data_IF_910700944610
#
_entry.id   IF_910700944610
#
_cell.length_a   1.000
_cell.length_b   1.000
_cell.length_c   1.000
_cell.angle_alpha   90.00
_cell.angle_beta   90.00
_cell.angle_gamma   90.00
#
_symmetry.space_group_name_H-M   'P 1'
#
loop_
_entity.id
_entity.type
_entity.pdbx_description
1 polymer ?
#
# COMPACT_ATOMS: atom_id res chain seq x y z
N UNK A 1 16.25 -37.80 -0.26
CA UNK A 1 16.74 -36.99 -1.11
C UNK A 1 16.06 -35.93 -1.79
N UNK A 2 16.25 -34.71 -2.42
CA UNK A 2 15.11 -34.47 -3.11
C UNK A 2 14.93 -34.72 -4.30
N UNK A 3 13.30 -34.96 -4.60
CA UNK A 3 12.61 -35.67 -5.47
C UNK A 3 13.12 -35.23 -6.79
N UNK A 4 13.70 -36.02 -7.61
CA UNK A 4 13.97 -35.95 -9.03
C UNK A 4 13.05 -35.96 -10.15
N UNK A 5 12.07 -35.87 -9.85
CA UNK A 5 10.37 -35.67 -10.95
C UNK A 5 10.18 -34.48 -11.00
N UNK A 6 10.30 -34.22 -12.60
CA UNK A 6 10.65 -33.34 -13.23
C UNK A 6 9.04 -31.85 -12.70
N UNK A 7 8.17 -32.85 -12.22
CA UNK A 7 6.99 -32.18 -11.78
C UNK A 7 7.25 -31.14 -10.20
N UNK A 8 8.05 -32.11 -9.63
CA UNK A 8 8.12 -31.48 -8.02
C UNK A 8 9.64 -30.76 -8.37
N UNK A 9 10.21 -30.36 -9.54
CA UNK A 9 11.36 -29.27 -9.49
C UNK A 9 10.53 -28.07 -10.36
N UNK A 10 9.49 -28.22 -11.12
CA UNK A 10 8.58 -27.05 -11.41
C UNK A 10 7.80 -27.00 -10.92
N UNK A 11 6.86 -27.26 -9.55
CA UNK A 11 6.42 -26.73 -8.80
C UNK A 11 7.25 -26.04 -7.29
N UNK A 12 8.31 -26.10 -7.51
CA UNK A 12 9.58 -25.97 -6.58
C UNK A 12 9.40 -24.18 -7.59
N UNK A 13 9.79 -24.41 -8.75
CA UNK A 13 10.57 -22.96 -9.64
C UNK A 13 8.97 -22.10 -9.83
N UNK A 14 7.40 -22.69 -9.70
CA UNK A 14 7.11 -21.78 -9.82
C UNK A 14 6.06 -21.44 -8.43
N UNK A 15 6.67 -21.95 -7.35
CA UNK A 15 6.13 -21.77 -6.26
C UNK A 15 7.29 -20.13 -5.83
N UNK A 16 8.43 -20.72 -6.00
CA UNK A 16 9.37 -19.66 -5.68
C UNK A 16 8.98 -17.90 -6.66
N UNK A 17 8.71 -18.56 -8.24
CA UNK A 17 8.48 -17.71 -9.17
C UNK A 17 7.16 -16.42 -8.90
N UNK A 18 6.21 -17.57 -8.23
CA UNK A 18 5.31 -16.76 -7.86
C UNK A 18 5.29 -16.16 -6.43
N UNK A 19 5.97 -16.37 -5.62
CA UNK A 19 6.99 -15.70 -4.33
C UNK A 19 7.38 -14.43 -4.82
N UNK A 20 8.38 -14.43 -5.48
CA UNK A 20 9.03 -13.15 -6.18
C UNK A 20 8.32 -12.35 -6.47
N UNK A 21 7.22 -12.43 -7.55
CA UNK A 21 5.95 -12.04 -7.83
C UNK A 21 5.16 -11.00 -7.07
N UNK A 22 5.06 -11.83 -5.82
CA UNK A 22 4.30 -11.30 -4.82
C UNK A 22 4.80 -10.81 -3.70
N UNK A 23 5.90 -10.57 -4.02
CA UNK A 23 7.18 -9.54 -3.15
C UNK A 23 6.96 -7.73 -4.08
N UNK A 24 7.34 -8.42 -4.92
CA UNK A 24 7.44 -7.49 -6.06
C UNK A 24 6.25 -6.71 -6.48
N UNK A 25 5.19 -6.81 -6.73
CA UNK A 25 4.00 -6.39 -6.94
C UNK A 25 3.15 -6.11 -5.82
N UNK A 26 4.04 -6.62 -4.50
CA UNK A 26 2.55 -6.49 -3.16
C UNK A 26 2.32 -5.36 -3.68
N UNK A 27 1.05 -4.99 -2.50
CA UNK A 27 0.15 -3.78 -2.44
C UNK A 27 1.21 -3.77 -0.86
N UNK A 28 1.82 -2.02 -0.93
CA UNK A 28 2.11 -1.82 0.37
C UNK A 28 0.80 -1.37 1.02
N UNK A 29 1.05 -1.87 2.96
CA UNK A 29 0.01 -2.18 3.60
C UNK A 29 -0.63 -0.33 4.42
N UNK A 30 -1.43 0.10 4.28
CA UNK A 30 -1.76 1.18 4.98
C UNK A 30 -1.48 2.43 4.17
N UNK A 31 -0.83 2.37 2.69
CA UNK A 31 -0.88 3.46 2.09
C UNK A 31 -1.75 3.92 0.48
N UNK A 32 -2.60 4.79 1.03
CA UNK A 32 -3.44 5.48 0.51
C UNK A 32 -3.46 6.56 -0.32
N UNK A 33 -3.48 6.38 -1.74
CA UNK A 33 -3.01 7.54 -2.67
C UNK A 33 -4.43 8.41 -2.88
N UNK A 34 -4.18 9.70 -2.46
CA UNK A 34 -5.71 10.41 -2.79
C UNK A 34 -5.26 11.56 -3.65
N UNK A 35 -6.00 12.27 -4.17
CA UNK A 35 -6.31 13.45 -5.18
C UNK A 35 -6.70 14.57 -4.54
N UNK A 36 -5.92 15.74 -4.67
CA UNK A 36 -5.98 17.09 -4.08
C UNK A 36 -6.56 17.53 -5.18
N UNK A 37 -8.06 17.96 -5.90
CA UNK A 37 -8.76 18.03 -6.96
C UNK A 37 -8.64 19.67 -7.16
N UNK A 38 -7.96 20.51 -6.44
CA UNK A 38 -7.37 22.11 -6.66
C UNK A 38 -6.57 21.83 -7.38
N UNK A 39 -5.34 20.94 -6.69
CA UNK A 39 -4.01 21.00 -7.81
C UNK A 39 -4.28 20.25 -8.67
N UNK A 40 -4.82 19.40 -9.24
CA UNK A 40 -5.22 18.56 -10.47
C UNK A 40 -5.03 19.58 -11.70
N UNK A 41 -4.56 19.81 -12.47
CA UNK A 41 -4.86 20.28 -13.34
C UNK A 41 -5.04 19.79 -14.83
N UNK A 42 -5.41 18.66 -14.37
CA UNK A 42 -5.68 17.20 -15.97
C UNK A 42 -4.69 17.08 -16.86
N UNK A 43 -3.43 17.15 -16.66
CA UNK A 43 -2.29 17.09 -17.08
C UNK A 43 -2.45 15.46 -18.57
N UNK A 44 -2.80 14.89 -17.37
CA UNK A 44 -2.98 13.49 -18.14
C UNK A 44 -1.42 12.64 -18.32
N UNK A 45 -0.58 13.71 -17.62
CA UNK A 45 0.80 12.55 -17.38
C UNK A 45 0.89 11.33 -16.63
N UNK A 46 -0.10 11.22 -15.28
CA UNK A 46 0.00 10.40 -14.96
C UNK A 46 -0.78 8.81 -14.95
N UNK A 47 -1.67 9.33 -16.54
CA UNK A 47 -2.13 7.99 -16.85
C UNK A 47 -0.88 7.33 -17.26
N UNK A 48 0.06 7.77 -17.98
CA UNK A 48 0.89 6.96 -18.42
C UNK A 48 1.66 5.72 -17.69
N UNK A 49 2.18 4.80 -18.09
CA UNK A 49 2.61 2.99 -17.90
C UNK A 49 4.04 3.53 -17.30
N UNK A 50 5.05 4.78 -17.70
CA UNK A 50 6.02 5.46 -17.33
C UNK A 50 5.90 6.27 -15.91
N UNK A 51 4.39 6.44 -15.45
CA UNK A 51 4.10 7.40 -14.20
C UNK A 51 3.10 6.19 -13.30
N UNK A 52 2.40 5.18 -13.73
CA UNK A 52 1.84 4.74 -13.43
C UNK A 52 1.42 3.15 -13.63
N UNK A 53 2.24 2.36 -13.34
CA UNK A 53 2.69 1.06 -13.90
C UNK A 53 1.48 -0.22 -13.45
N UNK A 54 1.01 0.11 -13.01
CA UNK A 54 -0.10 -0.57 -12.81
C UNK A 54 -1.81 0.09 -12.93
N UNK A 55 -1.61 1.23 -13.69
CA UNK A 55 -2.95 1.34 -14.51
C UNK A 55 -3.55 1.81 -13.41
N UNK A 56 -3.34 2.27 -12.26
CA UNK A 56 -4.86 2.82 -11.39
C UNK A 56 -5.00 3.95 -11.51
N UNK A 57 -4.82 4.83 -12.44
CA UNK A 57 -4.91 6.06 -12.38
C UNK A 57 -5.87 6.27 -13.45
N UNK A 58 -7.22 7.15 -13.49
CA UNK A 58 -7.52 7.50 -15.21
C UNK A 58 -7.84 8.82 -15.26
N UNK A 59 -8.32 9.65 -15.83
CA UNK A 59 -8.91 11.06 -15.60
C UNK A 59 -10.38 11.20 -16.05
N UNK A 60 -11.01 11.68 -15.25
CA UNK A 60 -12.34 11.64 -15.17
C UNK A 60 -12.95 13.37 -15.11
N UNK A 61 -14.04 13.91 -15.78
CA UNK A 61 -13.75 15.33 -15.90
C UNK A 61 -12.76 16.87 -16.39
N UNK A 62 -11.21 15.65 -16.44
CA UNK A 62 -10.28 16.56 -16.74
C UNK A 62 -9.62 16.54 -14.65
N UNK A 63 -9.81 15.77 -14.26
CA UNK A 63 -9.17 15.41 -12.94
C UNK A 63 -8.81 13.92 -12.61
N UNK A 64 -7.80 13.56 -12.35
CA UNK A 64 -7.09 12.57 -11.93
C UNK A 64 -8.08 11.45 -10.55
N UNK A 65 -8.14 10.09 -10.73
CA UNK A 65 -9.25 9.52 -10.38
C UNK A 65 -8.37 8.47 -9.90
N UNK A 66 -7.86 8.25 -8.81
CA UNK A 66 -7.39 6.50 -8.58
C UNK A 66 -7.92 5.48 -8.08
N UNK A 67 -8.34 4.01 -8.69
CA UNK A 67 -8.70 3.53 -8.32
C UNK A 67 -8.29 2.82 -7.37
N UNK A 68 -8.45 2.78 -5.85
CA UNK A 68 -8.22 2.09 -4.79
C UNK A 68 -7.72 0.83 -4.86
N UNK A 69 -8.66 0.05 -5.60
CA UNK A 69 -8.30 -1.66 -5.58
C UNK A 69 -6.84 -1.83 -6.41
N UNK A 70 -6.75 -1.33 -7.66
CA UNK A 70 -6.06 -1.62 -8.20
C UNK A 70 -4.20 -0.80 -7.54
N UNK A 71 -4.39 0.24 -6.80
CA UNK A 71 -3.44 1.11 -6.37
C UNK A 71 -2.21 0.26 -5.57
N UNK A 72 -0.97 -0.04 -5.85
CA UNK A 72 -0.17 -0.77 -4.79
C UNK A 72 0.36 -0.05 -4.23
N UNK A 73 0.19 1.37 -4.08
CA UNK A 73 0.72 2.31 -2.79
C UNK A 73 1.99 2.31 -3.22
N UNK A 74 2.92 2.59 -4.27
CA UNK A 74 4.32 2.88 -4.54
C UNK A 74 4.62 4.03 -4.21
N UNK A 75 3.75 5.13 -4.52
CA UNK A 75 4.24 6.86 -4.38
C UNK A 75 4.91 7.23 -5.44
N UNK A 76 5.06 6.73 -6.51
CA UNK A 76 5.46 7.32 -7.54
C UNK A 76 4.93 8.82 -8.08
N UNK A 77 3.32 8.48 -7.97
CA UNK A 77 2.81 9.36 -8.34
C UNK A 77 2.98 10.79 -7.37
N UNK A 78 3.21 10.73 -6.48
CA UNK A 78 3.60 11.99 -5.57
C UNK A 78 4.89 12.74 -5.83
N UNK A 79 5.75 11.76 -6.55
CA UNK A 79 7.36 12.92 -6.93
C UNK A 79 7.06 13.22 -8.15
N UNK A 80 5.93 12.80 -9.10
CA UNK A 80 6.64 12.31 -10.48
C UNK A 80 5.39 13.84 -11.05
N UNK A 81 4.04 14.44 -10.00
CA UNK A 81 3.06 15.39 -10.23
C UNK A 81 4.04 16.19 -10.18
N UNK A 82 3.79 17.27 -11.82
CA UNK A 82 4.07 18.68 -11.27
C UNK A 82 3.60 20.07 -10.96
N UNK A 83 2.71 19.17 -10.21
CA UNK A 83 1.98 20.11 -9.19
C UNK A 83 1.41 19.61 -7.80
N UNK A 84 2.29 18.72 -7.63
CA UNK A 84 2.14 18.26 -6.09
C UNK A 84 0.66 18.02 -6.25
N UNK A 85 -0.22 17.03 -7.08
CA UNK A 85 -1.42 17.34 -6.58
C UNK A 85 -1.84 15.79 -5.99
N UNK A 86 -0.94 14.67 -6.02
CA UNK A 86 -1.19 13.02 -4.80
C UNK A 86 -0.42 13.72 -3.53
N UNK A 87 -1.33 12.96 -2.96
CA UNK A 87 -1.00 13.13 -1.45
C UNK A 87 -1.38 11.43 -1.08
N UNK A 88 -0.23 11.13 0.23
CA UNK A 88 -0.29 9.69 1.02
C UNK A 88 -0.96 10.07 2.25
N UNK A 89 -2.31 9.13 2.57
CA UNK A 89 -3.05 9.01 3.34
C UNK A 89 -2.05 7.87 4.29
N UNK A 90 -1.83 8.07 5.18
CA UNK A 90 -1.86 6.70 6.48
C UNK A 90 -2.89 5.91 6.78
N UNK A 91 -2.94 5.03 6.50
CA UNK A 91 -4.34 4.34 7.37
C UNK A 91 -3.67 2.69 7.69
N UNK A 92 -3.56 3.04 9.00
CA UNK A 92 -2.28 1.76 9.12
C UNK A 92 -3.24 0.38 9.11
N UNK A 93 -2.71 -1.10 8.54
CA UNK A 93 -3.57 -1.61 9.24
C UNK A 93 -4.18 -2.10 10.26
N UNK A 94 -5.51 -3.10 9.72
CA UNK A 94 -5.76 -3.67 11.33
C UNK A 94 -5.16 -4.06 12.34
N UNK A 95 -4.59 -5.13 11.86
CA UNK A 95 -3.26 -5.59 12.94
C UNK A 95 -2.35 -4.38 13.86
N UNK A 96 -2.14 -3.66 13.04
CA UNK A 96 -0.97 -2.51 13.75
C UNK A 96 -2.31 -1.70 14.51
N UNK A 97 -3.29 -0.98 14.25
CA UNK A 97 -4.50 -0.82 14.89
C UNK A 97 -4.87 -1.90 16.53
N UNK A 98 -4.62 -3.28 16.42
CA UNK A 98 -5.27 -3.36 17.12
C UNK A 98 -4.15 -3.98 18.06
N UNK A 99 -2.43 -3.90 17.64
CA UNK A 99 -1.49 -3.83 18.94
C UNK A 99 -1.72 -2.50 19.38
N UNK A 100 -1.82 -1.55 18.89
CA UNK A 100 -1.71 -0.63 19.02
C UNK A 100 -2.50 -0.27 20.45
N UNK A 101 -4.07 -0.25 20.44
CA UNK A 101 -4.79 -0.49 21.33
C UNK A 101 -4.68 -1.73 22.50
N UNK A 102 -3.77 -2.97 22.65
CA UNK A 102 -3.46 -3.56 23.28
C UNK A 102 -2.15 -3.11 24.18
N UNK A 103 -1.49 -2.15 23.77
CA UNK A 103 -0.81 -1.39 24.36
C UNK A 103 -0.91 -0.20 25.14
N UNK A 104 -1.88 0.70 24.57
CA UNK A 104 -2.49 1.42 25.08
C UNK A 104 -3.40 0.56 26.83
N UNK A 105 -3.99 -0.24 26.38
CA UNK A 105 -4.47 -0.81 27.54
C UNK A 105 -3.47 -1.25 28.80
N UNK A 106 -2.57 -1.99 27.97
CA UNK A 106 -1.08 -2.20 29.33
C UNK A 106 -0.67 -1.03 29.82
N UNK A 107 -0.80 -0.07 28.97
CA UNK A 107 -0.30 1.23 29.99
C UNK A 107 -1.18 2.04 30.78
N UNK A 108 -2.28 1.98 30.49
CA UNK A 108 -3.62 2.43 31.25
C UNK A 108 -3.43 1.46 32.84
N UNK A 109 -3.38 -0.02 32.39
CA UNK A 109 -3.47 -0.53 33.94
C UNK A 109 -2.12 -0.32 34.38
N UNK A 110 -1.29 0.07 33.96
CA UNK A 110 0.09 0.20 34.98
C UNK A 110 -0.37 1.59 35.31
N UNK A 111 -0.66 2.62 34.71
CA UNK A 111 -0.95 4.15 35.06
C UNK A 111 -1.97 3.96 36.10
N UNK A 112 -3.33 3.10 35.98
CA UNK A 112 -3.62 2.86 37.39
C UNK A 112 -3.49 2.90 38.73
N UNK A 113 -2.04 1.46 38.44
CA UNK A 113 -1.58 0.66 39.77
C UNK A 113 -0.58 1.78 40.19
N UNK A 114 0.28 2.33 39.11
CA UNK A 114 1.11 3.69 40.23
C UNK A 114 0.20 4.67 40.35
N UNK A 115 -0.73 5.09 39.92
CA UNK A 115 -1.85 6.12 40.50
C UNK A 115 -2.35 5.53 42.47
N UNK A 116 -1.63 4.19 42.76
CA UNK A 116 -2.80 4.16 43.71
C UNK A 116 -4.60 3.44 43.35
N UNK A 117 -4.85 3.72 42.22
CA UNK A 117 -6.36 3.45 42.21
C UNK A 117 -6.34 1.81 41.60
N UNK A 118 -6.25 1.04 42.64
CA UNK A 118 -6.30 -0.56 42.49
C UNK A 118 -6.29 -0.96 44.12
#
# INVERSE_FOLDING_TARGET
MPSNDPFDILARSIYRDTKELAVRYARVPGIHIMVVQDRCIGCGKCVREGFCRFGSISIVEKKAVVNARRCRGCMRCTHLCPKGAFIIELRPPQAVNDTLRAIDNQIDRRLRELDGKV
#
